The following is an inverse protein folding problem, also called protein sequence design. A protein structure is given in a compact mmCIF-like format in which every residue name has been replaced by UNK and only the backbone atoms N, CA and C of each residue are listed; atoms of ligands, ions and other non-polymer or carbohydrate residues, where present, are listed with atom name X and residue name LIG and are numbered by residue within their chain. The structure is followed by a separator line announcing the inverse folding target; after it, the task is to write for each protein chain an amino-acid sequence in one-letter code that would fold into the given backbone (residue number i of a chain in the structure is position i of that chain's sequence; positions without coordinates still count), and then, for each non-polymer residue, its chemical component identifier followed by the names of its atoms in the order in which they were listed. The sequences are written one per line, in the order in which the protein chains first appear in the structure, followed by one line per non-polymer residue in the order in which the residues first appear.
data_IF_602697188620
#
_entry.id   IF_602697188620
#
_cell.length_a   1.000
_cell.length_b   1.000
_cell.length_c   1.000
_cell.angle_alpha   90.00
_cell.angle_beta   90.00
_cell.angle_gamma   90.00
#
_symmetry.space_group_name_H-M   'P 1'
#
loop_
_entity.id
_entity.type
_entity.pdbx_description
1 polymer ?
#
# COMPACT_ATOMS: atom_id res chain seq x y z
N UNK A 1 -16.56 -72.63 -5.86
CA UNK A 1 -15.31 -72.46 -5.06
C UNK A 1 -15.25 -71.37 -5.19
N UNK A 2 -14.74 -70.74 -3.53
CA UNK A 2 -15.39 -69.26 -3.04
C UNK A 2 -13.78 -68.62 -2.48
N UNK A 3 -13.81 -66.96 -2.80
CA UNK A 3 -13.06 -66.44 -2.19
C UNK A 3 -11.44 -66.12 -1.97
N UNK A 4 -11.01 -65.23 -1.80
CA UNK A 4 -11.17 -63.48 -1.63
C UNK A 4 -9.99 -62.16 -1.85
N UNK A 5 -10.17 -61.51 -2.17
CA UNK A 5 -9.24 -60.44 -2.29
C UNK A 5 -8.46 -59.97 -1.04
N UNK A 6 -7.78 -59.73 -0.92
CA UNK A 6 -7.50 -58.36 0.31
C UNK A 6 -7.52 -57.01 -0.36
N UNK A 7 -7.97 -56.13 0.08
CA UNK A 7 -7.38 -54.78 0.07
C UNK A 7 -6.16 -54.42 1.02
N UNK A 8 -5.18 -53.41 0.70
CA UNK A 8 -4.05 -53.04 1.24
C UNK A 8 -3.94 -51.89 1.28
N UNK A 9 -3.99 -51.00 2.70
CA UNK A 9 -4.42 -49.63 2.45
C UNK A 9 -3.65 -48.62 2.57
N UNK A 10 -3.60 -47.36 2.05
CA UNK A 10 -2.71 -46.38 2.76
C UNK A 10 -1.39 -45.67 3.02
N UNK A 11 -0.83 -45.21 2.13
CA UNK A 11 -0.39 -44.10 3.10
C UNK A 11 -0.06 -42.84 1.59
N UNK A 12 -0.71 -42.17 1.68
CA UNK A 12 0.10 -40.31 2.23
C UNK A 12 1.10 -40.16 1.69
N UNK A 13 0.65 -39.66 0.40
CA UNK A 13 2.02 -38.80 -0.25
C UNK A 13 1.53 -37.31 -0.55
N UNK A 14 2.03 -36.55 0.03
CA UNK A 14 1.92 -34.94 0.39
C UNK A 14 2.73 -34.52 -0.96
N UNK A 15 2.61 -33.11 -0.77
CA UNK A 15 3.58 -31.61 -1.70
C UNK A 15 3.36 -32.07 -3.42
N UNK A 16 2.26 -30.78 -3.19
CA UNK A 16 2.85 -29.31 -3.92
C UNK A 16 3.88 -29.24 -4.91
N UNK A 17 3.17 -28.47 -5.87
CA UNK A 17 4.33 -27.64 -7.17
C UNK A 17 2.73 -27.36 -7.93
N UNK A 18 2.77 -26.20 -8.81
CA UNK A 18 3.21 -24.98 -8.58
C UNK A 18 2.56 -24.27 -9.81
N UNK A 19 1.52 -23.34 -9.18
CA UNK A 19 0.97 -22.81 -10.13
C UNK A 19 1.96 -21.39 -10.74
N UNK A 20 2.17 -21.82 -11.52
CA UNK A 20 3.19 -20.49 -12.43
C UNK A 20 2.56 -19.22 -12.58
N UNK A 21 2.41 -18.74 -12.38
CA UNK A 21 2.35 -17.55 -12.98
C UNK A 21 1.16 -16.78 -13.98
N UNK A 22 0.26 -16.03 -13.66
CA UNK A 22 -0.44 -15.07 -14.01
C UNK A 22 -0.42 -14.32 -12.98
N UNK A 23 0.87 -13.33 -13.53
CA UNK A 23 0.83 -12.16 -12.27
C UNK A 23 1.55 -11.07 -14.10
N UNK A 24 0.11 -10.29 -14.48
CA UNK A 24 0.45 -9.63 -15.83
C UNK A 24 1.25 -8.25 -15.20
N UNK A 25 2.86 -8.46 -15.80
CA UNK A 25 3.39 -6.93 -15.12
C UNK A 25 1.96 -5.92 -16.38
N UNK A 26 1.42 -5.48 -15.55
CA UNK A 26 0.87 -4.11 -16.15
C UNK A 26 1.67 -3.08 -15.86
N UNK A 27 2.56 -2.86 -17.26
CA UNK A 27 2.82 -1.54 -17.35
C UNK A 27 2.37 -0.51 -17.56
N UNK A 28 2.67 0.48 -16.07
CA UNK A 28 1.84 1.45 -15.82
C UNK A 28 2.52 2.36 -17.11
N UNK A 29 1.82 2.61 -18.04
CA UNK A 29 1.85 3.58 -19.31
C UNK A 29 2.60 4.52 -18.54
N UNK A 30 3.88 5.39 -19.15
CA UNK A 30 4.01 6.94 -18.53
C UNK A 30 3.47 8.33 -19.06
N UNK A 31 2.66 7.40 -19.83
CA UNK A 31 1.62 9.13 -19.75
C UNK A 31 0.63 8.63 -18.60
N UNK A 32 0.28 7.92 -17.57
CA UNK A 32 -0.20 7.84 -16.83
C UNK A 32 0.56 8.20 -15.16
N UNK A 33 1.60 8.22 -15.84
CA UNK A 33 2.62 8.94 -14.52
C UNK A 33 2.90 10.15 -14.43
N UNK A 34 2.50 10.71 -15.62
CA UNK A 34 2.52 12.45 -16.26
C UNK A 34 1.43 13.25 -15.36
N UNK A 35 0.50 12.43 -14.57
CA UNK A 35 -0.69 12.66 -13.26
C UNK A 35 0.17 12.13 -11.84
N UNK A 36 0.33 12.96 -11.38
CA UNK A 36 0.81 12.87 -9.76
C UNK A 36 -0.36 11.94 -9.01
N UNK A 37 -0.44 10.89 -9.12
CA UNK A 37 -1.17 9.54 -8.68
C UNK A 37 -1.32 10.01 -7.35
N UNK A 38 -2.85 10.02 -6.65
CA UNK A 38 -3.47 9.95 -5.61
C UNK A 38 -3.66 9.31 -4.88
N UNK A 39 -3.21 8.96 -3.33
CA UNK A 39 -3.40 8.10 -2.37
C UNK A 39 -4.38 7.95 -1.40
N UNK A 40 -4.69 7.11 -0.71
CA UNK A 40 -5.88 7.52 0.16
C UNK A 40 -5.74 5.68 1.32
N UNK A 41 -5.00 6.41 2.29
CA UNK A 41 -4.66 5.36 3.29
C UNK A 41 -5.48 5.25 4.51
N UNK A 42 -6.15 3.60 4.90
CA UNK A 42 -6.92 3.65 5.82
C UNK A 42 -6.59 2.62 6.66
N UNK A 43 -6.96 2.98 8.28
CA UNK A 43 -6.48 1.57 9.23
C UNK A 43 -8.14 1.55 9.81
N UNK A 44 -8.14 0.19 9.27
CA UNK A 44 -10.03 -0.43 9.19
C UNK A 44 -10.89 0.52 8.00
N UNK A 45 -11.52 1.12 8.57
CA UNK A 45 -12.40 2.23 8.10
C UNK A 45 -12.06 2.93 7.92
N UNK A 46 -11.20 3.69 8.83
CA UNK A 46 -10.63 5.04 8.85
C UNK A 46 -9.60 5.72 8.03
N UNK A 47 -9.94 7.00 7.45
CA UNK A 47 -9.09 7.28 6.51
C UNK A 47 -7.80 8.24 7.45
N UNK A 48 -6.25 7.65 7.38
CA UNK A 48 -5.22 7.60 8.13
C UNK A 48 -4.47 8.89 7.93
N UNK A 49 -3.99 8.79 6.18
CA UNK A 49 -3.03 9.76 5.60
C UNK A 49 -3.77 9.71 4.12
N UNK A 50 -3.73 10.80 3.54
CA UNK A 50 -4.02 11.35 2.04
C UNK A 50 -2.29 11.13 1.46
N UNK A 51 -2.00 10.99 0.25
CA UNK A 51 -0.38 10.62 -0.30
C UNK A 51 -0.73 11.26 -1.65
N UNK A 52 0.11 11.91 -2.00
CA UNK A 52 0.38 12.60 -3.65
C UNK A 52 1.41 12.44 -3.97
N UNK A 53 1.72 12.03 -5.37
CA UNK A 53 3.34 10.85 -5.87
C UNK A 53 3.84 12.40 -6.65
N UNK A 54 4.18 13.43 -6.24
CA UNK A 54 4.72 14.24 -6.34
C UNK A 54 5.98 14.60 -4.71
N UNK A 55 7.29 15.33 -5.54
CA UNK A 55 7.51 16.06 -3.89
C UNK A 55 6.88 17.09 -3.74
N UNK A 56 7.10 17.36 -2.38
CA UNK A 56 5.99 18.74 -1.57
C UNK A 56 5.99 18.36 -0.01
N UNK A 57 5.25 19.11 0.13
CA UNK A 57 5.08 19.35 2.10
C UNK A 57 4.44 18.01 2.41
N UNK A 58 4.79 17.74 3.69
CA UNK A 58 4.17 16.41 4.58
C UNK A 58 3.30 17.74 5.53
N UNK A 59 2.01 17.83 5.49
CA UNK A 59 1.53 18.40 6.38
C UNK A 59 0.53 17.57 7.32
N UNK A 60 0.55 17.75 8.50
CA UNK A 60 0.06 17.12 9.30
C UNK A 60 -1.40 17.44 10.40
N UNK A 61 -2.01 17.50 10.76
CA UNK A 61 -3.61 17.70 11.60
C UNK A 61 -3.08 18.06 12.89
N UNK A 62 -1.86 18.42 13.17
CA UNK A 62 -1.11 18.36 14.36
C UNK A 62 -0.51 20.25 13.93
N UNK A 63 -1.44 21.49 14.24
CA UNK A 63 -0.69 22.96 14.23
C UNK A 63 0.42 22.95 14.22
N UNK A 64 1.48 23.02 13.48
CA UNK A 64 3.31 23.30 13.66
C UNK A 64 3.42 24.38 14.76
N UNK A 65 4.48 24.33 15.50
CA UNK A 65 4.48 25.37 16.28
C UNK A 65 4.68 26.56 15.47
N UNK A 66 4.22 28.05 16.13
CA UNK A 66 3.91 29.30 15.48
C UNK A 66 5.28 29.34 14.48
N UNK A 67 5.46 29.34 13.59
CA UNK A 67 6.96 30.30 12.59
C UNK A 67 7.68 28.88 11.90
N UNK A 68 7.19 27.83 12.72
CA UNK A 68 8.09 26.02 12.08
C UNK A 68 7.38 26.06 10.67
N UNK A 69 8.64 25.72 10.11
CA UNK A 69 8.01 25.36 8.11
C UNK A 69 7.72 24.23 8.21
N UNK A 70 6.29 23.54 7.41
CA UNK A 70 6.22 22.11 6.94
C UNK A 70 7.40 21.59 6.71
N UNK A 71 7.31 20.21 7.07
CA UNK A 71 8.44 19.33 6.88
C UNK A 71 8.20 19.29 5.41
N UNK A 72 9.41 19.29 4.16
CA UNK A 72 9.17 18.94 2.90
C UNK A 72 9.88 17.61 2.74
N UNK A 73 9.39 16.78 1.72
CA UNK A 73 9.92 15.42 1.30
C UNK A 73 10.13 15.48 -0.14
N UNK A 74 11.13 14.76 -0.24
CA UNK A 74 12.12 14.80 -2.03
C UNK A 74 11.13 14.19 -2.90
N UNK A 75 10.12 13.16 -2.17
CA UNK A 75 9.37 12.29 -3.39
C UNK A 75 7.65 12.46 -3.45
N UNK A 76 7.22 12.81 -2.41
CA UNK A 76 6.00 12.60 -1.75
C UNK A 76 5.53 13.91 -0.98
N UNK A 77 3.61 14.07 -1.39
CA UNK A 77 3.59 15.28 -0.43
C UNK A 77 2.23 13.90 0.59
N UNK A 78 2.07 14.59 1.57
CA UNK A 78 1.82 14.32 2.60
C UNK A 78 0.32 14.82 3.29
N UNK A 79 -0.60 14.35 3.83
CA UNK A 79 -1.55 15.12 5.08
C UNK A 79 -1.89 13.68 5.85
N UNK A 80 -1.34 13.53 6.87
CA UNK A 80 -2.19 12.85 8.08
C UNK A 80 -3.36 13.35 8.54
N UNK A 81 -4.00 12.54 8.33
CA UNK A 81 -5.25 12.82 9.15
C UNK A 81 -6.20 12.47 10.74
N UNK A 82 -5.52 11.54 10.74
CA UNK A 82 -5.33 10.97 12.57
C UNK A 82 -3.72 11.14 13.04
N UNK A 83 -3.83 12.32 14.09
CA UNK A 83 -2.60 12.34 14.94
C UNK A 83 -2.06 11.42 15.64
N UNK A 84 -3.12 10.67 16.21
CA UNK A 84 -2.51 9.01 17.22
C UNK A 84 -1.64 8.20 15.69
N UNK A 85 -1.50 8.34 14.37
CA UNK A 85 -1.03 7.54 14.03
C UNK A 85 -0.13 8.21 13.36
N UNK A 86 0.22 9.57 13.29
CA UNK A 86 1.35 10.54 12.76
C UNK A 86 2.25 9.95 12.74
N UNK A 87 3.30 9.59 14.22
CA UNK A 87 4.08 9.11 14.74
C UNK A 87 4.75 7.31 13.81
N UNK A 88 3.92 6.97 14.13
CA UNK A 88 3.95 5.48 13.23
C UNK A 88 3.98 5.89 11.27
N UNK A 89 3.26 6.43 11.37
CA UNK A 89 3.18 6.94 9.28
C UNK A 89 5.21 7.32 9.19
N UNK A 90 5.01 8.50 9.86
CA UNK A 90 6.22 9.06 10.53
C UNK A 90 7.83 8.08 9.55
N UNK A 91 7.40 7.17 10.66
CA UNK A 91 8.76 5.90 11.54
C UNK A 91 8.49 5.30 9.76
N UNK A 92 7.65 4.73 9.17
CA UNK A 92 7.45 3.75 7.96
C UNK A 92 7.95 4.83 6.57
N UNK A 93 7.33 6.02 6.66
CA UNK A 93 7.71 7.65 5.78
C UNK A 93 9.22 7.27 5.73
N UNK A 94 9.90 7.38 6.61
CA UNK A 94 11.87 7.65 7.54
C UNK A 94 12.51 6.43 6.67
N UNK A 95 11.87 4.96 6.75
CA UNK A 95 12.34 3.93 6.27
C UNK A 95 11.77 3.67 5.14
N UNK A 96 11.30 4.54 4.36
CA UNK A 96 11.09 4.36 2.88
C UNK A 96 11.93 5.20 2.11
N UNK A 97 12.44 4.65 0.87
CA UNK A 97 12.85 5.05 -0.62
C UNK A 97 12.69 5.94 -1.06
N UNK A 98 11.25 5.70 -1.82
CA UNK A 98 10.48 5.98 -2.88
C UNK A 98 8.79 5.90 -2.34
N UNK A 99 7.85 6.84 -3.18
CA UNK A 99 6.50 6.86 -2.73
C UNK A 99 5.84 5.07 -2.87
N UNK A 100 6.71 4.35 -4.05
CA UNK A 100 6.10 2.90 -3.96
C UNK A 100 6.39 2.15 -2.95
N UNK A 101 7.80 2.18 -2.47
CA UNK A 101 8.29 1.44 -1.18
C UNK A 101 7.53 1.94 -0.18
N UNK A 102 7.14 3.35 0.45
CA UNK A 102 6.51 3.39 1.13
C UNK A 102 4.78 2.89 1.52
N UNK A 103 3.79 2.93 0.15
CA UNK A 103 2.57 2.18 -0.03
C UNK A 103 3.00 1.05 0.17
N UNK A 104 4.58 0.47 0.09
CA UNK A 104 4.14 -1.26 0.23
C UNK A 104 4.50 -1.47 1.20
N UNK A 105 4.86 -0.79 2.35
CA UNK A 105 5.46 -0.65 3.68
C UNK A 105 4.18 -0.48 4.69
N UNK A 106 3.40 0.60 4.29
CA UNK A 106 2.16 0.53 4.49
C UNK A 106 1.13 -0.49 4.45
N UNK A 107 1.08 -1.17 3.53
CA UNK A 107 0.52 -2.64 3.05
C UNK A 107 1.04 -3.66 4.28
N UNK A 108 2.05 -3.30 4.52
CA UNK A 108 2.62 -4.29 5.83
C UNK A 108 2.57 -4.30 6.42
N UNK A 109 2.55 -3.28 7.32
CA UNK A 109 1.87 -2.65 8.71
C UNK A 109 0.50 -2.68 8.94
N UNK A 110 -0.26 -3.46 7.74
CA UNK A 110 -1.78 -3.86 7.78
C UNK A 110 -2.45 -2.00 7.49
N UNK A 111 -2.08 -1.15 6.83
CA UNK A 111 -2.88 -0.05 6.07
C UNK A 111 -3.63 -0.77 5.13
N UNK A 112 -4.78 -0.25 4.65
CA UNK A 112 -5.55 -0.20 3.32
C UNK A 112 -4.92 1.00 2.91
N UNK A 113 -4.67 0.33 1.22
CA UNK A 113 -4.61 2.06 0.28
C UNK A 113 -4.84 1.71 -0.76
N UNK A 114 -5.86 2.53 -1.24
CA UNK A 114 -6.58 2.74 -2.17
C UNK A 114 -6.43 4.11 -2.94
N UNK A 115 -5.68 3.66 -4.39
CA UNK A 115 -5.65 4.95 -5.53
C UNK A 115 -6.91 5.94 -5.76
N UNK A 116 -7.01 7.07 -5.83
CA UNK A 116 -7.42 8.29 -6.26
C UNK A 116 -7.88 8.47 -7.43
N UNK A 117 -8.77 8.49 -8.20
CA UNK A 117 -8.80 8.93 -9.63
C UNK A 117 -9.55 10.42 -8.88
N UNK A 118 -8.66 11.73 -9.05
CA UNK A 118 -9.26 13.04 -9.40
C UNK A 118 -10.51 12.52 -10.64
N UNK A 119 -11.42 12.69 -10.90
CA UNK A 119 -11.91 12.52 -11.77
C UNK A 119 -12.03 14.40 -12.39
N UNK A 120 -11.08 14.60 -13.08
CA UNK A 120 -11.13 15.85 -13.76
C UNK A 120 -12.64 16.74 -14.08
N UNK A 121 -13.09 17.90 -13.54
CA UNK A 121 -14.45 18.47 -13.72
C UNK A 121 -14.92 17.79 -15.05
N UNK A 122 -16.13 17.21 -15.53
CA UNK A 122 -17.24 17.18 -16.08
C UNK A 122 -17.14 18.70 -16.76
N UNK A 123 -16.71 19.20 -17.78
CA UNK A 123 -16.71 20.36 -18.45
C UNK A 123 -18.44 20.64 -18.83
#
# INVERSE_FOLDING_TARGET
MTSPLPLSRRSLGVILALVLAAIFPHAISAEDAAQAATYMVYKGDRAVLKVVDKPGVLTSTALPAPGAAPAGHPFLTASALAPEEEHRLRQILDASENTLDFLEKLRQARYSVKRVYTNGPKQ
#
